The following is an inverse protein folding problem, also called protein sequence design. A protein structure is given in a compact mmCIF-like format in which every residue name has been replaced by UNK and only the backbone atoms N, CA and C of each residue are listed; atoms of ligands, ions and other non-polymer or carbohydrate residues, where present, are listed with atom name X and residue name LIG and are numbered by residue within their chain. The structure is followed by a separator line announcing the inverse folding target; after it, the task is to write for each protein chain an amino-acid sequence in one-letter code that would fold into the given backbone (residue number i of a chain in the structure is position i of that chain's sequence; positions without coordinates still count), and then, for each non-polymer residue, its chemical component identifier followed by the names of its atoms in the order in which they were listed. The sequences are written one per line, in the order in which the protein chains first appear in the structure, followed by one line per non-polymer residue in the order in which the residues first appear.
data_IF_663654442593
#
_entry.id   IF_663654442593
#
_cell.length_a   1.000
_cell.length_b   1.000
_cell.length_c   1.000
_cell.angle_alpha   90.00
_cell.angle_beta   90.00
_cell.angle_gamma   90.00
#
_symmetry.space_group_name_H-M   'P 1'
#
loop_
_entity.id
_entity.type
_entity.pdbx_description
1 polymer ?
#
# COMPACT_ATOMS: atom_id res chain seq x y z
N UNK A 1 -6.89 -22.11 -11.82
CA UNK A 1 -7.66 -22.10 -12.92
C UNK A 1 -6.00 -22.12 -13.53
N UNK A 2 -6.00 -22.54 -15.00
CA UNK A 2 -4.88 -22.60 -15.74
C UNK A 2 -5.13 -21.55 -16.44
N UNK A 3 -6.37 -20.92 -17.11
CA UNK A 3 -6.83 -19.92 -17.64
C UNK A 3 -8.11 -19.00 -16.62
N UNK A 4 -7.43 -17.71 -16.32
CA UNK A 4 -7.84 -16.44 -15.02
C UNK A 4 -7.29 -15.40 -15.30
N UNK A 5 -8.67 -14.60 -15.27
CA UNK A 5 -8.24 -12.93 -15.86
C UNK A 5 -7.40 -12.61 -15.02
N UNK A 6 -8.21 -12.65 -13.18
CA UNK A 6 -7.91 -11.84 -12.13
C UNK A 6 -6.66 -12.79 -11.79
N UNK A 7 -6.19 -12.65 -10.44
CA UNK A 7 -5.02 -13.48 -9.58
C UNK A 7 -6.08 -14.31 -8.97
N UNK A 8 -6.87 -14.41 -8.15
CA UNK A 8 -7.80 -15.09 -7.81
C UNK A 8 -9.48 -14.43 -7.44
N UNK A 9 -10.31 -15.11 -6.93
CA UNK A 9 -11.95 -14.70 -6.66
C UNK A 9 -12.51 -15.81 -5.44
N UNK A 10 -13.23 -14.65 -4.79
CA UNK A 10 -13.39 -15.50 -3.45
C UNK A 10 -14.41 -16.59 -3.26
N UNK A 11 -15.43 -16.58 -4.54
CA UNK A 11 -17.04 -17.68 -4.46
C UNK A 11 -16.98 -18.42 -3.04
N UNK A 12 -17.45 -18.07 -2.48
CA UNK A 12 -17.75 -18.66 -0.67
C UNK A 12 -17.69 -20.18 -0.92
N UNK A 13 -16.70 -21.04 -0.14
CA UNK A 13 -16.32 -22.23 -0.10
C UNK A 13 -15.72 -23.33 -0.85
N UNK A 14 -15.23 -22.19 -2.28
CA UNK A 14 -14.89 -22.65 -3.76
C UNK A 14 -13.85 -21.41 -4.44
N UNK A 15 -12.96 -20.69 -3.34
CA UNK A 15 -12.20 -19.90 -3.68
C UNK A 15 -11.56 -20.39 -4.86
N UNK A 16 -11.19 -19.71 -6.02
CA UNK A 16 -10.33 -19.68 -7.16
C UNK A 16 -8.71 -19.12 -6.81
N UNK A 17 -7.87 -19.68 -7.83
CA UNK A 17 -6.61 -19.02 -7.82
C UNK A 17 -5.96 -19.24 -9.03
N UNK A 18 -5.44 -18.26 -9.72
CA UNK A 18 -4.44 -18.61 -10.87
C UNK A 18 -3.24 -19.41 -10.59
N UNK A 19 -3.37 -20.25 -11.98
CA UNK A 19 -1.83 -21.35 -11.96
C UNK A 19 -0.86 -20.76 -11.77
N UNK A 20 -0.53 -19.66 -11.98
CA UNK A 20 0.97 -18.68 -11.75
C UNK A 20 0.87 -18.63 -10.57
N UNK A 21 0.42 -18.79 -8.99
CA UNK A 21 1.07 -18.88 -8.06
C UNK A 21 1.31 -20.89 -7.49
N UNK A 22 1.09 -21.52 -8.33
CA UNK A 22 1.44 -23.11 -8.15
C UNK A 22 3.18 -23.44 -8.75
N UNK A 23 3.73 -22.86 -7.91
CA UNK A 23 5.14 -22.78 -8.35
C UNK A 23 5.77 -24.00 -8.77
N UNK A 24 6.54 -24.33 -9.94
CA UNK A 24 6.61 -25.51 -10.04
C UNK A 24 8.40 -26.20 -9.79
N UNK A 25 8.75 -24.74 -8.97
CA UNK A 25 10.30 -24.31 -9.05
C UNK A 25 10.89 -23.60 -7.94
N UNK A 26 12.32 -23.30 -7.43
CA UNK A 26 12.38 -22.08 -6.98
C UNK A 26 12.17 -20.52 -7.19
N UNK A 27 11.43 -19.61 -6.68
CA UNK A 27 10.81 -18.90 -6.95
C UNK A 27 11.52 -17.24 -5.96
N UNK A 28 11.18 -16.27 -5.61
CA UNK A 28 11.85 -15.71 -5.13
C UNK A 28 10.96 -15.05 -3.87
N UNK A 29 11.04 -14.78 -2.65
CA UNK A 29 10.30 -14.33 -1.42
C UNK A 29 9.36 -13.64 -1.53
N UNK A 30 9.48 -12.43 -2.29
CA UNK A 30 8.18 -11.72 -2.91
C UNK A 30 6.96 -12.38 -3.56
N UNK A 31 7.38 -13.41 -4.52
CA UNK A 31 6.23 -14.64 -4.97
C UNK A 31 5.87 -15.58 -4.31
N UNK A 32 6.43 -15.95 -3.36
CA UNK A 32 5.85 -16.76 -2.16
C UNK A 32 4.98 -15.77 -1.16
N UNK A 33 5.37 -14.78 -0.70
CA UNK A 33 4.09 -13.35 0.23
C UNK A 33 3.66 -12.85 -1.24
N UNK A 34 3.39 -12.75 -2.12
CA UNK A 34 2.12 -11.97 -3.04
C UNK A 34 1.04 -12.89 -3.29
N UNK A 35 1.70 -14.60 -3.17
CA UNK A 35 1.09 -15.68 -2.93
C UNK A 35 0.19 -16.01 -1.79
N UNK A 36 0.78 -15.13 -0.84
CA UNK A 36 0.30 -15.95 0.49
C UNK A 36 -0.78 -14.56 0.68
N UNK A 37 -0.88 -13.27 0.39
CA UNK A 37 -1.30 -12.13 0.64
C UNK A 37 -2.68 -12.20 -0.32
N UNK A 38 -2.72 -12.98 -1.46
CA UNK A 38 -3.34 -13.27 -2.38
C UNK A 38 -4.14 -14.29 -1.59
N UNK A 39 -3.92 -15.55 -1.08
CA UNK A 39 -4.88 -16.59 -0.32
C UNK A 39 -5.69 -15.82 0.75
N UNK A 40 -4.89 -15.03 1.50
CA UNK A 40 -5.64 -14.34 2.56
C UNK A 40 -6.26 -13.43 2.47
N UNK A 41 -6.22 -12.79 1.08
CA UNK A 41 -7.50 -11.78 0.65
C UNK A 41 -8.87 -12.41 -0.04
N UNK A 42 -8.61 -13.99 -0.36
CA UNK A 42 -9.84 -14.52 -0.52
C UNK A 42 -10.41 -15.15 0.60
N UNK A 43 -9.33 -15.26 1.60
CA UNK A 43 -9.94 -15.89 3.07
C UNK A 43 -11.19 -14.60 3.22
N UNK A 44 -10.44 -13.48 3.83
CA UNK A 44 -10.97 -12.16 4.63
C UNK A 44 -12.50 -11.82 3.64
N UNK A 45 -12.53 -12.23 2.16
CA UNK A 45 -13.88 -12.20 1.71
C UNK A 45 -15.00 -12.99 2.34
N UNK A 46 -14.42 -13.98 2.90
CA UNK A 46 -15.37 -14.80 3.34
C UNK A 46 -16.63 -14.27 4.58
N UNK A 47 -15.35 -13.18 5.31
CA UNK A 47 -15.99 -12.02 5.87
C UNK A 47 -17.35 -10.48 5.11
N UNK A 48 -16.09 -10.06 4.31
CA UNK A 48 -16.49 -9.24 3.65
C UNK A 48 -16.29 -8.61 2.35
N UNK A 49 -17.61 -9.53 1.96
CA UNK A 49 -18.14 -10.45 0.76
C UNK A 49 -19.02 -10.81 0.79
N UNK A 50 -18.93 -11.84 1.08
CA UNK A 50 -19.77 -13.15 0.96
C UNK A 50 -20.51 -13.12 2.25
N UNK A 51 -20.16 -13.12 3.72
CA UNK A 51 -21.37 -13.06 4.63
C UNK A 51 -21.91 -11.90 5.40
N UNK A 52 -21.40 -11.16 4.82
CA UNK A 52 -22.13 -9.90 3.86
C UNK A 52 -21.37 -8.80 3.01
N UNK A 53 -22.49 -8.45 2.47
CA UNK A 53 -22.03 -8.03 1.20
C UNK A 53 -22.60 -6.51 0.87
N UNK A 54 -21.62 -5.62 -0.11
CA UNK A 54 -22.49 -3.92 -0.11
C UNK A 54 -23.77 -4.56 -0.69
N UNK A 55 -24.52 -3.27 -0.97
CA UNK A 55 -25.49 -2.97 -1.61
C UNK A 55 -25.85 -2.67 -2.83
N UNK A 56 -24.76 -2.05 -2.98
CA UNK A 56 -24.34 -1.38 -4.49
C UNK A 56 -22.88 -1.15 -4.86
N UNK A 57 -22.79 -0.95 -6.12
CA UNK A 57 -21.00 -1.36 -6.48
C UNK A 57 -20.25 0.25 -6.00
N UNK A 58 -20.55 1.50 -5.40
CA UNK A 58 -20.30 2.71 -4.85
C UNK A 58 -19.73 1.95 -3.31
N UNK A 59 -20.19 1.12 -2.72
CA UNK A 59 -19.73 0.32 -1.56
C UNK A 59 -18.99 -0.47 -1.95
N UNK A 60 -18.36 -1.00 -3.69
CA UNK A 60 -17.54 -2.39 -3.75
C UNK A 60 -15.98 -1.87 -2.91
N UNK A 61 -15.22 -1.16 -2.17
CA UNK A 61 -14.32 -0.38 -1.59
C UNK A 61 -14.58 -1.30 -0.18
N UNK A 62 -15.85 -1.05 0.03
CA UNK A 62 -16.08 -2.05 1.92
C UNK A 62 -15.73 -3.66 1.84
N UNK A 63 -16.33 -3.99 0.35
CA UNK A 63 -15.34 -5.59 0.37
C UNK A 63 -13.28 -5.84 0.09
N UNK A 64 -13.17 -4.98 -0.93
CA UNK A 64 -11.93 -5.33 -1.60
C UNK A 64 -10.29 -4.59 -0.67
N UNK A 65 -11.19 -3.10 -0.26
CA UNK A 65 -9.58 -2.63 0.94
C UNK A 65 -10.22 -3.24 2.21
N UNK A 66 -11.27 -3.99 2.56
CA UNK A 66 -11.25 -4.94 4.11
C UNK A 66 -10.06 -5.53 3.95
N UNK A 67 -10.47 -6.83 2.61
CA UNK A 67 -9.67 -7.99 2.52
C UNK A 67 -8.53 -7.69 1.87
N UNK A 68 -7.83 -6.68 1.54
CA UNK A 68 -6.70 -5.53 0.83
C UNK A 68 -5.87 -5.51 2.49
N UNK A 69 -6.65 -4.68 3.39
CA UNK A 69 -6.37 -4.91 4.41
C UNK A 69 -6.10 -5.76 5.69
N UNK A 70 -6.95 -6.76 5.66
CA UNK A 70 -6.76 -7.97 6.51
C UNK A 70 -5.58 -8.89 6.04
N UNK A 71 -5.99 -9.11 4.80
CA UNK A 71 -4.68 -9.83 4.57
C UNK A 71 -3.37 -9.50 4.64
N UNK A 72 -3.04 -8.57 4.71
CA UNK A 72 -1.91 -7.70 5.47
C UNK A 72 -1.47 -8.09 6.76
N UNK A 73 -2.77 -7.20 7.46
CA UNK A 73 -2.63 -7.81 8.97
C UNK A 73 -2.26 -9.14 9.43
N UNK A 74 -3.07 -9.98 8.59
CA UNK A 74 -3.19 -11.50 8.61
C UNK A 74 -2.03 -11.89 8.53
N UNK A 75 -1.18 -11.63 7.81
CA UNK A 75 -0.05 -12.33 7.12
C UNK A 75 1.20 -11.29 8.12
N UNK A 76 1.11 -10.43 8.45
CA UNK A 76 1.43 -9.85 9.59
C UNK A 76 1.72 -10.15 11.27
N UNK A 77 0.73 -10.70 11.29
CA UNK A 77 0.33 -11.25 12.87
C UNK A 77 0.16 -12.76 12.91
N UNK A 78 0.30 -13.77 11.74
CA UNK A 78 -0.04 -14.87 11.77
C UNK A 78 1.11 -16.15 10.74
N UNK A 79 1.64 -15.36 10.20
CA UNK A 79 2.37 -15.40 9.34
C UNK A 79 4.17 -15.87 9.55
N UNK A 80 4.94 -16.72 8.24
CA UNK A 80 6.16 -16.08 8.34
C UNK A 80 6.62 -14.27 7.65
N UNK A 81 5.56 -13.81 6.81
CA UNK A 81 5.58 -12.78 6.32
C UNK A 81 5.43 -11.29 7.14
N UNK A 82 6.14 -11.08 8.47
CA UNK A 82 6.48 -10.15 9.51
C UNK A 82 6.65 -8.55 8.62
N UNK A 83 7.43 -8.89 7.73
CA UNK A 83 7.96 -7.55 6.91
C UNK A 83 6.59 -6.77 5.86
N UNK A 84 5.31 -7.47 5.31
CA UNK A 84 4.48 -6.93 4.52
C UNK A 84 4.14 -5.70 4.85
N UNK A 85 3.97 -5.26 5.57
CA UNK A 85 3.33 -3.51 5.24
C UNK A 85 4.76 -2.99 4.49
N UNK A 86 5.91 -3.11 4.74
CA UNK A 86 7.08 -3.09 3.60
C UNK A 86 7.20 -3.50 1.94
N UNK A 87 6.13 -4.38 1.59
CA UNK A 87 5.74 -4.77 0.25
C UNK A 87 4.36 -4.01 0.08
N UNK A 88 3.52 -3.62 1.07
CA UNK A 88 2.47 -2.76 0.94
C UNK A 88 2.71 -1.37 0.53
N UNK A 89 3.62 -0.55 1.25
CA UNK A 89 4.34 0.71 0.56
C UNK A 89 4.84 0.66 -0.34
N UNK A 90 5.66 -0.28 -0.45
CA UNK A 90 6.70 -0.33 -1.68
C UNK A 90 6.12 -0.48 -2.85
N UNK A 91 4.88 -1.50 -2.83
CA UNK A 91 4.16 -2.37 -4.05
C UNK A 91 2.54 -1.09 -4.55
N UNK A 92 1.74 -1.94 -3.50
CA UNK A 92 0.41 -1.39 -3.68
C UNK A 92 0.46 0.21 -3.93
N UNK A 93 0.58 0.66 -1.90
CA UNK A 93 1.01 2.12 -1.72
C UNK A 93 0.90 3.51 -2.94
N UNK A 94 2.50 2.55 -3.63
CA UNK A 94 2.92 3.35 -4.74
C UNK A 94 2.60 2.82 -5.86
N UNK A 95 1.49 1.99 -6.25
CA UNK A 95 0.67 2.11 -7.39
C UNK A 95 -0.44 3.29 -7.10
N UNK A 96 -1.25 3.21 -5.60
CA UNK A 96 -1.97 4.06 -5.61
C UNK A 96 -2.01 5.44 -5.73
N UNK A 97 -0.41 5.80 -5.31
CA UNK A 97 -0.29 7.09 -5.49
C UNK A 97 0.10 7.38 -7.55
N UNK A 98 0.18 6.59 -7.68
CA UNK A 98 -0.22 6.77 -9.19
C UNK A 98 -0.89 6.91 -10.08
N UNK A 99 -2.11 5.97 -9.48
CA UNK A 99 -3.62 6.09 -9.95
C UNK A 99 -4.37 7.44 -9.33
N UNK A 100 -4.00 7.68 -8.43
CA UNK A 100 -4.81 9.24 -7.59
C UNK A 100 -3.89 10.35 -7.80
N UNK A 101 -3.09 10.51 -9.10
CA UNK A 101 -2.36 11.69 -9.55
C UNK A 101 -2.68 11.27 -10.87
N UNK A 102 -3.70 10.87 -11.34
CA UNK A 102 -3.68 10.71 -13.02
C UNK A 102 -5.16 11.66 -12.96
N UNK A 103 -5.45 12.80 -14.35
CA UNK A 103 -6.72 13.34 -14.45
C UNK A 103 -8.26 12.68 -14.43
N UNK A 104 -7.72 11.03 -14.16
CA UNK A 104 -9.17 10.49 -13.99
C UNK A 104 -9.47 9.91 -12.60
N UNK A 105 -8.49 10.29 -11.91
CA UNK A 105 -9.16 9.83 -10.31
C UNK A 105 -10.38 10.53 -9.85
N UNK A 106 -10.63 9.57 -8.82
CA UNK A 106 -11.75 9.43 -7.80
C UNK A 106 -11.89 9.34 -6.44
N UNK A 107 -12.95 9.87 -5.32
CA UNK A 107 -12.74 9.20 -4.18
C UNK A 107 -13.27 7.80 -4.16
N UNK A 108 -12.87 7.01 -3.18
CA UNK A 108 -13.04 5.63 -2.79
C UNK A 108 -14.28 5.05 -2.83
N UNK A 109 -15.08 6.04 -1.84
CA UNK A 109 -16.95 6.36 -2.52
C UNK A 109 -16.87 6.86 -3.14
N UNK A 110 -17.43 6.64 -4.66
CA UNK A 110 -17.55 6.79 -6.02
C UNK A 110 -18.94 6.64 -6.41
N UNK A 111 -19.73 7.34 -7.07
CA UNK A 111 -20.89 6.97 -7.84
C UNK A 111 -20.87 6.30 -9.19
N UNK A 112 -21.93 5.06 -8.87
CA UNK A 112 -21.70 4.21 -10.07
C UNK A 112 -23.13 4.07 -10.69
N UNK A 113 -23.05 4.43 -11.91
CA UNK A 113 -24.57 4.52 -12.70
C UNK A 113 -24.55 3.36 -13.25
N UNK A 114 -23.62 2.57 -13.83
CA UNK A 114 -23.66 1.33 -14.54
C UNK A 114 -22.16 0.27 -14.72
N UNK A 115 -22.52 -0.91 -15.17
CA UNK A 115 -21.08 -1.71 -14.69
C UNK A 115 -19.99 -1.18 -15.64
N UNK A 116 -20.00 0.13 -16.82
CA UNK A 116 -18.47 0.31 -17.10
C UNK A 116 -17.63 0.74 -16.01
N UNK A 117 -18.67 1.33 -15.73
CA UNK A 117 -17.64 2.50 -14.01
C UNK A 117 -17.45 1.59 -12.72
N UNK A 118 -18.54 0.25 -12.92
CA UNK A 118 -17.53 -1.11 -11.61
C UNK A 118 -16.51 -0.95 -12.88
N UNK A 119 -16.24 -1.52 -13.95
CA UNK A 119 -14.93 -1.92 -14.49
C UNK A 119 -13.79 -1.27 -14.16
N UNK A 120 -13.71 0.27 -14.32
CA UNK A 120 -12.81 0.93 -14.27
C UNK A 120 -12.29 1.45 -12.78
N UNK A 121 -13.31 1.08 -11.85
CA UNK A 121 -13.06 0.93 -10.54
C UNK A 121 -11.98 0.06 -9.77
N UNK A 122 -12.20 -1.11 -10.16
CA UNK A 122 -10.78 -2.21 -9.75
C UNK A 122 -9.60 -1.96 -10.15
N UNK A 123 -9.76 -0.74 -9.69
CA UNK A 123 -8.25 -0.05 -9.51
C UNK A 123 -7.21 0.23 -7.96
N UNK A 124 -6.13 0.70 -8.46
CA UNK A 124 -5.07 1.33 -7.35
C UNK A 124 -6.13 2.09 -5.96
N UNK A 125 -7.11 3.04 -6.06
CA UNK A 125 -7.97 3.69 -5.32
C UNK A 125 -8.74 2.36 -4.77
N UNK A 126 -9.32 2.10 -4.71
CA UNK A 126 -10.40 0.61 -4.19
C UNK A 126 -9.43 -0.48 -3.53
N UNK A 127 -8.40 -0.58 -4.17
CA UNK A 127 -7.54 -1.94 -3.28
C UNK A 127 -7.04 -0.60 -2.53
N UNK A 128 -5.65 0.12 -2.57
CA UNK A 128 -4.55 0.15 -2.17
C UNK A 128 -4.87 1.66 -1.35
N UNK A 129 -5.48 2.40 -1.59
CA UNK A 129 -5.53 3.62 -1.63
C UNK A 129 -6.49 3.48 0.17
N UNK A 130 -7.74 2.57 -0.60
CA UNK A 130 -8.91 2.36 0.57
C UNK A 130 -8.31 1.29 1.67
N UNK A 131 -7.40 0.67 1.49
CA UNK A 131 -6.77 -0.25 2.28
C UNK A 131 -5.71 0.43 3.41
N UNK A 132 -4.98 1.55 2.98
CA UNK A 132 -4.23 2.60 3.66
C UNK A 132 -5.12 3.41 4.41
N UNK A 133 -6.51 3.99 4.00
CA UNK A 133 -7.31 4.91 4.64
C UNK A 133 -8.01 3.55 6.14
N UNK A 134 -7.91 2.49 5.42
CA UNK A 134 -8.82 1.62 6.56
C UNK A 134 -7.29 1.76 7.72
N UNK A 135 -6.25 1.42 7.39
CA UNK A 135 -4.96 1.20 8.18
C UNK A 135 -4.83 2.54 8.97
N UNK A 136 -5.24 3.68 8.83
CA UNK A 136 -5.46 4.95 9.63
C UNK A 136 -6.53 4.81 10.25
N UNK A 137 -7.49 4.31 9.82
CA UNK A 137 -8.83 4.10 10.79
C UNK A 137 -8.95 3.92 11.87
N UNK A 138 -8.08 2.36 11.72
CA UNK A 138 -7.91 1.03 12.73
C UNK A 138 -6.85 1.94 13.82
N UNK A 139 -5.87 2.74 13.23
CA UNK A 139 -5.14 3.17 14.31
C UNK A 139 -5.85 4.41 14.71
N UNK A 140 -6.42 4.85 14.60
CA UNK A 140 -7.23 6.18 15.19
C UNK A 140 -8.10 6.13 16.00
N UNK A 141 -8.91 4.70 15.79
CA UNK A 141 -10.11 4.68 16.48
C UNK A 141 -9.56 3.60 17.43
N UNK A 142 -8.30 3.38 17.32
CA UNK A 142 -8.53 1.90 18.27
C UNK A 142 -8.18 0.90 17.88
N UNK A 143 -7.57 -0.10 17.69
CA UNK A 143 -7.59 -1.65 17.18
C UNK A 143 -8.61 -2.40 17.83
N UNK A 144 -8.42 -2.21 18.62
CA UNK A 144 -9.65 -3.00 20.40
C UNK A 144 -11.38 -2.54 19.86
N UNK A 145 -11.36 -0.99 19.56
CA UNK A 145 -12.59 -0.51 19.51
C UNK A 145 -13.17 -0.98 17.79
N UNK A 146 -11.96 -1.13 16.69
CA UNK A 146 -12.50 -1.34 15.64
C UNK A 146 -12.91 -2.53 15.38
N UNK A 147 -11.91 -3.68 16.09
CA UNK A 147 -12.52 -4.90 15.83
C UNK A 147 -13.78 -5.42 16.96
N UNK A 148 -14.01 -4.21 18.20
CA UNK A 148 -15.77 -4.35 18.42
C UNK A 148 -16.75 -4.14 17.60
N UNK A 149 -16.26 -2.91 16.72
CA UNK A 149 -17.41 -2.32 16.03
C UNK A 149 -18.20 -3.16 14.83
N UNK A 150 -16.79 -4.00 14.46
CA UNK A 150 -16.87 -5.40 12.90
C UNK A 150 -17.27 -6.31 13.28
N UNK A 151 -17.11 -6.45 14.91
CA UNK A 151 -18.06 -7.68 15.53
C UNK A 151 -19.69 -7.64 15.56
N UNK A 152 -19.90 -6.23 16.32
CA UNK A 152 -21.50 -6.08 16.44
C UNK A 152 -21.80 -6.08 14.91
N UNK A 153 -21.51 -5.32 14.10
CA UNK A 153 -21.78 -4.97 12.54
C UNK A 153 -22.27 -6.14 12.05
N UNK A 154 -20.76 -7.89 12.56
CA UNK A 154 -21.13 -8.68 11.49
C UNK A 154 -22.34 -9.55 12.35
N UNK A 155 -22.49 -9.14 13.63
CA UNK A 155 -23.53 -10.16 14.57
C UNK A 155 -25.20 -9.07 13.83
N UNK A 156 -25.14 -8.22 13.72
CA UNK A 156 -25.79 -7.60 12.68
C UNK A 156 -26.62 -7.64 11.36
N UNK A 157 -25.74 -8.20 10.89
CA UNK A 157 -25.72 -7.94 8.90
C UNK A 157 -25.34 -8.81 8.31
N UNK A 158 -25.14 -9.96 8.89
CA UNK A 158 -24.56 -11.69 9.12
C UNK A 158 -25.83 -11.98 8.13
N UNK A 159 -25.48 -12.05 6.91
CA UNK A 159 -26.41 -12.89 5.42
C UNK A 159 -27.48 -11.86 5.10
N UNK A 160 -26.77 -10.39 4.65
CA UNK A 160 -27.32 -9.62 3.87
C UNK A 160 -26.88 -8.74 3.61
N UNK A 161 -27.13 -7.93 2.59
CA UNK A 161 -26.58 -6.68 1.98
C UNK A 161 -26.70 -5.17 2.87
N UNK A 162 -25.55 -4.24 2.62
CA UNK A 162 -25.32 -3.52 3.44
C UNK A 162 -24.72 -2.44 2.69
N UNK A 163 -25.03 -1.10 3.24
CA UNK A 163 -24.70 0.02 3.00
C UNK A 163 -23.31 0.99 3.78
N UNK A 164 -22.04 1.99 3.37
CA UNK A 164 -21.14 2.17 5.26
C UNK A 164 -21.86 2.32 5.86
N UNK A 165 -23.16 3.68 6.45
CA UNK A 165 -23.48 3.85 6.96
C UNK A 165 -23.74 2.47 7.70
N UNK A 166 -23.86 1.34 7.79
CA UNK A 166 -24.31 0.26 8.53
C UNK A 166 -22.76 -0.06 9.17
N UNK A 167 -22.02 -0.21 8.81
CA UNK A 167 -20.58 -0.25 9.11
C UNK A 167 -19.99 0.86 10.27
N UNK A 168 -20.22 2.09 9.34
CA UNK A 168 -19.50 3.61 10.68
C UNK A 168 -20.54 3.82 12.08
N UNK A 169 -22.05 3.33 12.02
CA UNK A 169 -22.63 3.98 13.01
C UNK A 169 -21.67 2.73 14.41
N UNK A 170 -21.81 1.83 14.34
CA UNK A 170 -21.20 0.36 14.99
C UNK A 170 -19.77 0.74 15.16
N UNK A 171 -19.01 1.58 14.25
CA UNK A 171 -17.69 1.80 14.70
C UNK A 171 -17.87 3.26 15.45
N UNK A 172 -18.20 3.92 15.01
CA UNK A 172 -18.64 5.29 16.19
C UNK A 172 -18.65 5.11 17.58
N UNK A 173 -19.68 4.20 17.22
CA UNK A 173 -20.32 3.46 18.63
C UNK A 173 -19.27 2.71 19.58
N UNK A 174 -18.44 1.95 18.71
CA UNK A 174 -17.31 1.44 19.90
C UNK A 174 -16.08 1.98 20.21
N UNK A 175 -16.15 3.77 19.21
CA UNK A 175 -14.89 4.03 19.76
C UNK A 175 -15.22 5.39 20.26
N UNK A 176 -16.26 5.90 19.70
CA UNK A 176 -16.55 7.45 20.56
C UNK A 176 -16.12 8.60 19.60
N UNK A 177 -16.08 8.05 18.25
CA UNK A 177 -15.18 9.66 17.65
C UNK A 177 -16.49 9.45 16.68
N UNK A 178 -16.67 10.95 16.00
CA UNK A 178 -16.55 11.36 14.77
C UNK A 178 -16.39 10.67 13.44
N UNK A 179 -17.40 9.80 13.21
CA UNK A 179 -16.35 9.21 11.63
C UNK A 179 -17.12 9.99 10.23
N UNK A 180 -18.75 10.56 10.45
CA UNK A 180 -19.15 11.20 9.66
C UNK A 180 -18.02 12.25 8.96
N UNK A 181 -17.42 13.13 10.02
CA UNK A 181 -16.47 13.85 9.44
C UNK A 181 -14.98 12.88 8.69
N UNK A 182 -14.62 12.10 8.97
CA UNK A 182 -14.10 11.12 8.48
C UNK A 182 -14.14 10.39 7.12
N UNK A 183 -15.18 10.17 6.98
CA UNK A 183 -15.96 9.41 5.49
C UNK A 183 -15.49 10.68 4.85
N UNK A 184 -15.96 12.22 4.68
CA UNK A 184 -16.30 12.94 4.25
C UNK A 184 -14.39 13.64 3.71
N UNK A 185 -13.61 13.46 4.28
CA UNK A 185 -12.42 13.84 4.14
C UNK A 185 -11.56 12.66 3.27
N UNK A 186 -11.56 11.32 3.90
CA UNK A 186 -10.63 10.01 3.08
C UNK A 186 -11.59 9.36 2.16
N UNK A 187 -13.21 9.32 2.29
CA UNK A 187 -13.84 8.29 1.30
C UNK A 187 -14.51 8.91 0.18
N UNK A 188 -15.05 10.29 0.59
CA UNK A 188 -15.43 11.39 -0.30
C UNK A 188 -14.57 12.12 -0.93
N UNK A 189 -13.46 11.83 -0.76
CA UNK A 189 -11.95 12.90 -1.68
C UNK A 189 -11.01 12.32 -2.31
N UNK A 190 -10.85 12.62 -3.44
CA UNK A 190 -10.28 12.14 -4.15
C UNK A 190 -8.43 12.88 -4.68
N UNK A 191 -7.42 12.22 -4.62
CA UNK A 191 -6.09 12.69 -4.26
C UNK A 191 -5.45 12.83 -3.25
N UNK A 192 -4.09 12.33 -3.68
CA UNK A 192 -3.04 12.63 -2.14
C UNK A 192 -2.71 13.97 -1.31
N UNK A 193 -2.87 13.74 -0.40
CA UNK A 193 -2.34 14.39 0.40
C UNK A 193 -0.85 14.70 0.55
N UNK A 194 0.25 15.62 0.81
CA UNK A 194 1.49 16.08 0.91
C UNK A 194 1.82 16.57 2.25
N UNK A 195 2.48 15.88 3.26
CA UNK A 195 3.31 16.34 4.44
C UNK A 195 4.75 16.32 4.47
N UNK A 196 4.82 17.92 4.78
CA UNK A 196 6.30 18.38 4.60
C UNK A 196 6.65 18.60 5.93
N UNK A 197 8.31 19.04 6.62
CA UNK A 197 8.16 19.40 7.92
C UNK A 197 9.15 20.75 7.81
N UNK A 198 8.06 21.53 8.35
CA UNK A 198 8.64 23.10 8.55
C UNK A 198 9.80 22.98 9.41
N UNK A 199 11.16 22.84 9.85
CA UNK A 199 12.19 22.58 10.35
C UNK A 199 12.19 24.28 10.87
N UNK A 200 12.54 25.07 11.47
CA UNK A 200 12.55 26.38 12.01
C UNK A 200 14.48 26.45 13.47
N UNK A 201 15.55 26.12 13.21
CA UNK A 201 16.18 26.22 14.37
C UNK A 201 16.98 27.74 14.27
N UNK A 202 16.85 28.19 15.33
CA UNK A 202 17.65 29.70 15.70
C UNK A 202 19.07 29.74 15.60
N UNK A 203 19.48 31.15 15.58
CA UNK A 203 21.09 30.75 15.41
C UNK A 203 22.03 30.32 16.26
N UNK A 204 21.47 30.15 17.60
CA UNK A 204 21.89 29.42 18.82
C UNK A 204 21.71 28.13 19.62
N UNK A 205 20.26 27.88 18.58
CA UNK A 205 19.49 26.31 18.96
C UNK A 205 18.97 26.54 19.48
N UNK A 206 17.68 27.36 19.69
CA UNK A 206 16.68 27.50 20.97
C UNK A 206 15.38 28.02 20.73
N UNK A 207 14.47 27.45 20.15
CA UNK A 207 12.71 28.03 20.37
C UNK A 207 12.37 29.34 18.75
N UNK A 208 11.66 28.78 18.12
CA UNK A 208 11.88 29.72 17.12
C UNK A 208 10.66 30.96 17.27
N UNK A 209 10.72 31.58 15.86
CA UNK A 209 9.93 32.95 15.70
C UNK A 209 8.94 32.12 14.07
N UNK A 210 8.07 32.95 14.19
CA UNK A 210 7.11 32.47 13.38
C UNK A 210 7.20 33.37 12.20
N UNK A 211 7.31 32.01 10.38
CA UNK A 211 7.22 32.33 9.55
C UNK A 211 7.58 33.33 9.02
N UNK A 212 7.50 34.43 7.71
CA UNK A 212 6.78 35.22 6.66
C UNK A 212 6.77 34.44 5.53
N UNK A 213 5.45 35.08 4.98
CA UNK A 213 4.95 34.37 4.04
C UNK A 213 5.65 33.99 2.79
N UNK A 214 5.57 33.30 1.69
CA UNK A 214 6.26 32.96 0.52
C UNK A 214 4.73 32.29 -0.37
N UNK A 215 4.84 32.47 -1.61
CA UNK A 215 3.48 32.70 -2.46
C UNK A 215 2.93 30.69 -2.47
N UNK A 216 1.27 30.76 -2.78
CA UNK A 216 1.10 29.59 -2.51
C UNK A 216 1.15 28.72 -3.86
N UNK A 217 1.20 27.71 -3.21
CA UNK A 217 1.24 26.61 -4.19
C UNK A 217 0.49 25.64 -3.66
N UNK A 218 -1.38 25.77 -4.04
CA UNK A 218 -2.64 24.81 -3.18
C UNK A 218 -2.40 23.15 -3.21
N UNK A 219 -2.29 22.81 -2.64
CA UNK A 219 -2.68 21.51 -2.04
C UNK A 219 -3.77 21.49 -0.95
N UNK A 220 -4.76 21.93 -0.87
CA UNK A 220 -5.34 21.48 0.09
C UNK A 220 -5.62 20.13 0.91
N UNK A 221 -5.48 19.82 1.90
CA UNK A 221 -5.75 18.44 2.91
C UNK A 221 -7.46 18.98 2.85
N UNK A 222 -8.59 18.48 2.86
CA UNK A 222 -9.29 18.86 3.74
C UNK A 222 -8.75 18.21 5.32
N UNK A 223 -9.24 18.96 6.38
CA UNK A 223 -8.56 18.27 7.30
C UNK A 223 -8.69 17.11 8.03
N UNK A 224 -7.35 16.48 8.26
CA UNK A 224 -7.15 14.90 8.83
C UNK A 224 -5.37 14.66 8.32
N UNK A 225 -4.97 13.78 9.07
CA UNK A 225 -4.85 12.81 9.77
C UNK A 225 -4.30 12.48 10.74
N UNK A 226 -4.74 11.29 12.03
CA UNK A 226 -3.45 11.34 12.53
C UNK A 226 -2.09 10.92 12.01
N UNK A 227 -1.08 12.11 11.97
CA UNK A 227 0.16 11.76 11.31
C UNK A 227 1.26 11.32 12.45
N UNK A 228 1.79 10.54 12.28
CA UNK A 228 3.11 10.42 13.49
C UNK A 228 4.24 10.89 12.95
N UNK A 229 5.05 11.34 13.78
CA UNK A 229 6.16 12.08 13.34
C UNK A 229 7.58 11.42 14.40
N UNK A 230 8.70 10.61 13.85
CA UNK A 230 9.29 9.79 14.25
C UNK A 230 11.04 10.72 13.83
N UNK A 231 11.55 10.72 15.09
CA UNK A 231 13.03 11.28 15.00
C UNK A 231 14.26 10.49 14.93
N UNK A 232 15.48 10.17 14.41
CA UNK A 232 15.96 9.67 14.02
C UNK A 232 17.63 10.25 14.09
N UNK A 233 18.59 9.83 15.05
CA UNK A 233 19.77 10.27 15.29
C UNK A 233 20.62 8.96 14.89
N UNK A 234 21.97 9.27 14.25
CA UNK A 234 22.82 8.38 14.02
C UNK A 234 23.72 8.00 14.44
N UNK A 235 23.30 6.77 15.46
CA UNK A 235 24.10 6.67 16.92
C UNK A 235 24.94 4.78 16.27
N UNK A 236 26.34 4.91 16.69
CA UNK A 236 27.23 3.70 16.22
C UNK A 236 26.67 3.75 14.91
N UNK A 237 26.68 4.40 13.90
CA UNK A 237 26.49 3.94 12.33
C UNK A 237 25.31 3.20 12.49
N UNK A 238 24.00 3.26 12.96
CA UNK A 238 22.94 2.79 12.85
C UNK A 238 21.54 4.17 13.06
N UNK A 239 20.91 4.40 12.38
CA UNK A 239 19.55 5.21 12.40
C UNK A 239 18.70 4.71 13.65
N UNK A 240 18.69 5.18 14.85
CA UNK A 240 17.96 4.65 15.51
C UNK A 240 16.77 6.11 16.30
N UNK A 241 15.65 5.03 16.21
CA UNK A 241 14.60 5.74 16.49
C UNK A 241 14.36 6.58 18.07
N UNK A 242 14.69 7.87 18.18
CA UNK A 242 15.30 8.44 19.35
C UNK A 242 13.94 8.94 20.18
N UNK A 243 12.83 9.60 18.74
CA UNK A 243 11.25 10.19 19.37
C UNK A 243 10.40 9.72 18.59
N UNK A 244 8.88 9.80 19.26
CA UNK A 244 8.16 9.70 18.19
C UNK A 244 6.21 10.16 19.15
N UNK A 245 6.15 11.45 17.71
CA UNK A 245 5.26 12.24 18.55
C UNK A 245 4.24 11.33 17.76
N UNK A 246 2.99 11.41 18.51
CA UNK A 246 1.45 11.17 17.94
C UNK A 246 0.33 13.11 17.78
N UNK A 247 0.27 13.00 16.26
CA UNK A 247 -0.96 14.20 16.35
C UNK A 247 -1.88 14.56 15.41
N UNK A 248 -2.88 14.90 15.68
CA UNK A 248 -4.24 15.03 14.87
C UNK A 248 -3.72 16.05 13.69
N UNK A 249 -3.18 15.87 12.46
CA UNK A 249 -3.20 17.14 11.42
C UNK A 249 -4.52 18.01 11.03
N UNK A 250 -4.93 19.18 11.41
CA UNK A 250 -6.07 20.14 11.13
C UNK A 250 -5.31 21.37 10.36
N UNK A 251 -6.32 21.70 9.64
CA UNK A 251 -5.81 22.68 8.82
C UNK A 251 -4.76 22.58 7.46
N UNK A 252 -4.05 23.57 7.22
CA UNK A 252 -2.79 24.06 6.57
C UNK A 252 -1.53 23.40 6.83
N UNK A 253 -1.22 24.15 8.20
CA UNK A 253 -0.56 24.06 9.27
C UNK A 253 -1.07 24.10 10.55
N UNK A 254 -0.70 22.88 10.88
CA UNK A 254 -0.89 22.45 12.33
C UNK A 254 0.69 22.59 13.19
N UNK A 255 0.91 23.09 14.09
CA UNK A 255 2.36 23.63 14.95
C UNK A 255 2.26 22.50 16.17
N UNK A 256 3.47 22.13 16.42
CA UNK A 256 4.10 20.83 17.58
C UNK A 256 4.48 21.35 18.68
N UNK A 257 3.50 21.90 19.44
CA UNK A 257 4.16 22.28 20.62
C UNK A 257 5.23 21.80 21.88
N UNK A 258 4.88 20.39 21.51
CA UNK A 258 5.89 19.35 22.15
C UNK A 258 6.95 19.24 21.75
N UNK A 259 7.83 19.41 20.52
CA UNK A 259 8.76 19.47 19.80
C UNK A 259 9.31 20.77 19.96
N UNK A 260 9.08 21.81 20.68
CA UNK A 260 9.81 23.58 21.12
C UNK A 260 10.85 23.40 21.89
N UNK A 261 11.76 23.47 21.57
CA UNK A 261 13.05 23.45 22.50
C UNK A 261 13.55 22.22 22.48
N UNK A 262 13.27 21.14 21.15
CA UNK A 262 14.00 19.86 21.07
C UNK A 262 15.04 19.84 20.37
N UNK A 263 16.21 19.42 20.23
CA UNK A 263 17.63 19.29 19.19
C UNK A 263 17.29 19.01 18.10
N UNK A 264 17.36 19.19 17.24
CA UNK A 264 16.72 19.02 15.81
C UNK A 264 17.23 17.64 15.83
N UNK A 265 17.04 16.69 15.25
CA UNK A 265 17.53 15.29 14.47
C UNK A 265 18.44 14.98 13.95
N UNK A 266 19.25 13.63 13.31
CA UNK A 266 19.85 13.73 12.26
C UNK A 266 18.67 13.59 11.16
N UNK A 267 17.50 12.74 11.22
CA UNK A 267 16.75 12.49 10.44
C UNK A 267 14.89 12.35 10.47
N UNK A 268 14.24 13.20 10.36
CA UNK A 268 12.91 13.33 10.61
C UNK A 268 11.87 13.02 9.60
N UNK A 269 11.63 11.50 9.42
CA UNK A 269 10.59 10.85 8.84
C UNK A 269 9.01 11.17 9.85
N UNK A 270 7.90 11.75 9.02
CA UNK A 270 7.15 11.85 8.81
C UNK A 270 6.39 10.17 8.52
N UNK A 271 4.98 10.01 8.77
CA UNK A 271 4.17 9.03 8.91
C UNK A 271 5.02 7.71 8.94
N UNK A 272 6.03 7.41 9.78
CA UNK A 272 7.01 6.60 10.36
C UNK A 272 6.84 5.01 10.20
N UNK A 273 5.17 4.66 10.93
CA UNK A 273 4.68 3.57 10.96
C UNK A 273 3.65 3.41 9.60
N UNK A 274 4.02 4.00 8.57
CA UNK A 274 2.67 4.15 7.62
C UNK A 274 1.29 4.06 8.24
N UNK A 275 0.81 4.86 8.88
CA UNK A 275 -0.23 4.98 9.44
C UNK A 275 -1.70 5.87 8.38
N UNK A 276 -0.53 7.20 7.51
CA UNK A 276 -1.73 7.61 7.03
C UNK A 276 -1.28 7.60 5.40
N UNK A 277 -2.07 7.72 4.89
CA UNK A 277 -2.11 7.88 3.01
C UNK A 277 -2.02 9.05 2.72
N UNK A 278 -0.68 9.45 2.46
CA UNK A 278 0.08 10.74 2.41
C UNK A 278 1.69 10.39 1.72
N UNK A 279 1.83 11.30 0.81
CA UNK A 279 3.22 11.61 0.71
C UNK A 279 3.87 12.22 1.76
N UNK A 280 5.51 11.94 1.97
CA UNK A 280 5.72 12.42 2.67
C UNK A 280 7.29 13.50 2.28
N UNK A 281 7.40 14.85 2.68
CA UNK A 281 8.94 14.91 2.09
C UNK A 281 9.77 14.75 2.91
N UNK A 282 10.99 15.04 3.33
CA UNK A 282 12.07 14.80 3.92
C UNK A 282 12.49 16.55 3.87
N UNK A 283 13.18 17.19 4.99
CA UNK A 283 13.79 18.20 5.04
C UNK A 283 14.96 18.44 4.38
N UNK A 284 16.29 19.09 4.37
CA UNK A 284 17.59 19.47 3.76
C UNK A 284 18.79 18.57 4.43
N UNK A 285 18.35 18.66 5.81
CA UNK A 285 19.12 17.71 6.97
C UNK A 285 18.78 16.21 6.88
N UNK A 286 17.33 15.89 6.98
CA UNK A 286 17.19 14.69 6.98
C UNK A 286 16.97 14.02 5.04
N UNK A 287 16.86 14.72 4.35
CA UNK A 287 17.01 14.23 2.83
C UNK A 287 18.82 14.06 2.70
N UNK A 288 19.81 14.71 3.30
CA UNK A 288 21.60 14.56 2.96
C UNK A 288 22.11 13.36 4.20
N UNK A 289 21.40 13.18 5.24
CA UNK A 289 21.17 12.01 6.28
C UNK A 289 20.62 10.70 5.66
N UNK A 290 19.90 10.61 4.77
CA UNK A 290 19.03 9.94 3.86
C UNK A 290 19.88 9.17 3.07
N UNK A 291 20.23 9.94 2.38
CA UNK A 291 20.83 9.75 0.78
C UNK A 291 22.44 9.12 1.64
N UNK A 292 23.12 9.48 2.65
CA UNK A 292 24.23 8.69 2.80
C UNK A 292 24.01 7.32 4.15
N UNK A 293 23.09 6.87 4.73
CA UNK A 293 22.37 6.48 5.93
C UNK A 293 21.29 5.53 5.07
N UNK A 294 20.62 5.37 4.59
CA UNK A 294 19.23 4.97 4.48
C UNK A 294 19.55 3.20 4.25
N UNK A 295 20.64 2.62 3.79
CA UNK A 295 20.50 1.33 4.40
C UNK A 295 21.16 1.20 6.16
N UNK A 296 21.37 2.30 6.79
CA UNK A 296 22.02 1.89 8.38
C UNK A 296 20.55 2.18 9.14
N UNK A 297 19.47 1.98 8.59
CA UNK A 297 17.74 1.76 9.13
C UNK A 297 18.08 0.45 9.41
N UNK A 298 17.71 0.03 10.84
CA UNK A 298 17.43 -1.61 11.31
C UNK A 298 16.29 -1.90 10.97
N UNK A 299 15.07 -0.93 10.66
CA UNK A 299 13.62 -1.21 10.42
C UNK A 299 13.77 -1.08 8.65
N UNK A 300 12.55 -2.03 8.26
CA UNK A 300 12.56 -2.22 6.87
C UNK A 300 11.38 -0.75 5.89
N UNK A 301 10.44 -0.97 6.96
CA UNK A 301 8.76 -0.01 6.76
C UNK A 301 9.95 1.36 6.84
N UNK A 302 10.41 2.29 7.66
CA UNK A 302 10.88 3.35 7.89
C UNK A 302 12.05 3.65 6.42
N UNK A 303 12.48 2.62 6.39
CA UNK A 303 13.29 2.49 5.12
C UNK A 303 12.79 2.90 4.02
N UNK A 304 11.65 2.02 3.77
CA UNK A 304 10.71 2.36 2.54
C UNK A 304 9.94 3.17 2.61
N UNK A 305 9.36 3.99 3.48
CA UNK A 305 9.18 5.37 3.89
C UNK A 305 9.96 6.29 3.22
N UNK A 306 11.04 6.18 3.26
CA UNK A 306 12.62 7.50 2.92
C UNK A 306 12.98 6.43 1.40
N UNK A 307 12.19 5.66 0.46
CA UNK A 307 12.86 5.19 -0.79
C UNK A 307 11.78 5.87 -0.94
N UNK A 308 10.25 5.80 -1.23
CA UNK A 308 9.15 6.33 -1.47
C UNK A 308 9.23 7.84 -1.34
N UNK A 309 9.59 8.50 -0.40
CA UNK A 309 9.43 9.64 -0.25
C UNK A 309 10.80 10.58 -1.29
N UNK A 310 11.57 9.88 -1.86
CA UNK A 310 12.91 10.50 -2.55
C UNK A 310 12.70 10.45 -4.20
N UNK A 311 11.16 8.74 -4.19
CA UNK A 311 11.07 8.62 -5.08
C UNK A 311 9.65 9.56 -5.91
N UNK A 312 8.95 9.98 -5.03
CA UNK A 312 7.50 10.60 -4.84
C UNK A 312 8.05 12.19 -5.55
N UNK A 313 9.46 12.86 -4.21
CA UNK A 313 9.64 14.32 -4.60
C UNK A 313 10.26 14.14 -6.11
N UNK A 314 11.17 13.27 -6.42
CA UNK A 314 11.92 13.19 -8.05
C UNK A 314 10.64 13.29 -9.09
N UNK A 315 9.57 12.10 -8.87
CA UNK A 315 8.33 12.27 -9.77
C UNK A 315 7.70 13.70 -10.08
N UNK A 316 7.17 14.33 -8.51
CA UNK A 316 6.59 15.28 -8.50
C UNK A 316 7.19 16.25 -9.48
N UNK A 317 8.76 16.43 -9.18
CA UNK A 317 9.43 17.28 -9.74
C UNK A 317 10.30 18.50 -8.72
N UNK A 318 9.96 18.44 -7.62
CA UNK A 318 10.30 18.99 -6.71
C UNK A 318 12.16 18.84 -5.89
N UNK A 319 12.61 17.57 -6.19
CA UNK A 319 13.81 17.37 -5.98
C UNK A 319 14.89 16.76 -7.49
N UNK A 320 15.64 16.93 -7.91
CA UNK A 320 16.47 16.63 -8.76
C UNK A 320 16.36 14.92 -9.46
N UNK A 321 16.38 14.60 -10.56
CA UNK A 321 15.90 13.34 -10.93
C UNK A 321 17.11 12.37 -10.35
N UNK A 322 18.49 12.98 -10.29
CA UNK A 322 19.67 12.82 -10.54
C UNK A 322 19.97 12.27 -9.20
N UNK A 323 19.86 13.35 -8.04
CA UNK A 323 19.41 12.92 -6.44
C UNK A 323 19.26 11.60 -6.08
N UNK A 324 17.94 11.42 -6.20
CA UNK A 324 17.09 10.27 -6.11
C UNK A 324 18.10 8.38 -7.31
N UNK A 325 18.18 8.94 -8.28
CA UNK A 325 19.58 8.08 -8.35
C UNK A 325 20.63 7.94 -7.33
N UNK A 326 21.39 9.05 -6.89
CA UNK A 326 22.52 8.78 -6.52
C UNK A 326 22.12 8.15 -4.89
N UNK A 327 20.78 8.49 -4.18
CA UNK A 327 20.06 7.99 -2.76
C UNK A 327 20.45 6.01 -3.46
N UNK A 328 19.53 6.06 -4.94
CA UNK A 328 19.69 4.37 -4.89
C UNK A 328 21.33 4.04 -4.96
N UNK A 329 21.98 4.51 -5.66
CA UNK A 329 23.36 3.94 -5.57
C UNK A 329 24.36 3.75 -4.44
N UNK A 330 24.20 4.99 -3.41
CA UNK A 330 24.72 4.68 -2.11
C UNK A 330 24.20 3.73 -1.18
N UNK A 331 23.20 2.79 -1.17
CA UNK A 331 22.14 2.57 -0.49
C UNK A 331 21.78 0.80 -0.71
N UNK A 332 21.05 0.60 -2.37
CA UNK A 332 20.65 -0.58 -2.92
C UNK A 332 21.34 -1.46 -2.18
N UNK A 333 22.53 -1.48 -2.73
CA UNK A 333 23.55 -2.97 -2.32
C UNK A 333 23.25 -3.72 -1.08
N UNK A 334 22.55 -2.72 0.03
CA UNK A 334 22.73 -3.23 1.53
C UNK A 334 20.95 -3.76 1.48
N UNK A 335 20.09 -3.26 0.82
CA UNK A 335 18.63 -3.58 0.75
C UNK A 335 18.56 -5.27 0.66
N UNK A 336 17.48 -5.76 1.70
CA UNK A 336 17.25 -7.08 1.54
C UNK A 336 15.70 -7.70 1.21
N UNK A 337 14.75 -6.64 1.31
CA UNK A 337 13.73 -6.94 1.18
C UNK A 337 13.40 -6.89 -0.51
N UNK A 338 12.58 -7.97 -0.68
CA UNK A 338 12.64 -8.79 -2.24
C UNK A 338 11.93 -8.34 -2.87
N UNK A 339 11.06 -7.54 -2.51
CA UNK A 339 10.11 -6.35 -3.19
C UNK A 339 10.33 -4.93 -3.44
N UNK A 340 10.80 -4.55 -2.16
CA UNK A 340 11.49 -3.21 -2.33
C UNK A 340 12.57 -3.26 -3.43
N UNK A 341 13.80 -4.00 -3.44
CA UNK A 341 15.05 -4.13 -4.53
C UNK A 341 14.18 -3.75 -5.79
N UNK A 342 12.93 -5.21 -6.23
CA UNK A 342 12.24 -5.23 -7.50
C UNK A 342 11.38 -3.55 -7.95
N UNK A 343 10.77 -2.95 -6.99
CA UNK A 343 10.62 -1.63 -7.08
C UNK A 343 11.29 -0.68 -7.37
N UNK A 344 12.46 -0.68 -6.46
CA UNK A 344 13.35 0.30 -6.84
C UNK A 344 14.40 0.08 -8.11
N UNK A 345 14.71 -1.01 -8.38
CA UNK A 345 15.33 -1.06 -9.54
C UNK A 345 14.60 -0.74 -10.36
N UNK A 346 13.21 -0.84 -10.78
CA UNK A 346 12.28 -0.08 -12.33
C UNK A 346 12.20 1.35 -11.98
N UNK A 347 12.01 1.83 -10.53
CA UNK A 347 12.00 3.14 -10.58
C UNK A 347 13.45 4.00 -10.41
N UNK A 348 14.51 3.31 -10.92
CA UNK A 348 15.54 3.38 -11.36
C UNK A 348 15.58 3.71 -12.87
N UNK A 349 15.03 2.28 -13.53
CA UNK A 349 15.31 2.31 -15.20
C UNK A 349 14.31 3.34 -15.49
N UNK A 350 13.10 3.53 -14.89
CA UNK A 350 11.98 4.97 -15.32
C UNK A 350 13.43 6.36 -15.68
N UNK A 351 13.59 6.30 -13.74
CA UNK A 351 14.39 7.50 -14.00
C UNK A 351 15.51 8.16 -14.92
N UNK A 352 15.94 7.00 -15.03
CA UNK A 352 17.39 7.52 -15.97
C UNK A 352 16.80 7.29 -17.86
N UNK A 353 15.30 6.62 -17.38
CA UNK A 353 14.61 6.83 -19.13
C UNK A 353 13.55 8.11 -19.64
N UNK A 354 13.31 8.55 -18.36
CA UNK A 354 12.63 9.61 -18.22
C UNK A 354 12.46 10.57 -17.66
N UNK A 355 13.42 10.89 -16.70
CA UNK A 355 13.32 12.29 -15.85
C UNK A 355 14.66 12.31 -15.73
N UNK A 356 15.85 12.17 -16.11
CA UNK A 356 17.40 11.96 -16.45
C UNK A 356 17.98 12.85 -17.48
N UNK A 357 18.00 13.92 -17.71
CA UNK A 357 18.29 14.68 -19.27
C UNK A 357 19.56 14.01 -19.90
N UNK A 358 19.60 14.07 -21.27
CA UNK A 358 20.43 12.73 -21.92
C UNK A 358 22.07 13.47 -21.72
N UNK A 359 22.03 14.31 -21.69
CA UNK A 359 23.65 14.67 -21.70
C UNK A 359 24.05 14.59 -20.07
N UNK A 360 23.32 14.32 -18.93
CA UNK A 360 23.79 13.74 -17.79
C UNK A 360 23.86 11.94 -17.70
N UNK A 361 23.19 11.87 -18.84
CA UNK A 361 23.27 9.73 -19.00
C UNK A 361 24.90 9.74 -18.84
N UNK A 362 25.54 10.17 -20.00
CA UNK A 362 26.23 9.80 -21.09
C UNK A 362 28.03 10.22 -20.01
N UNK A 363 28.10 10.96 -19.32
CA UNK A 363 29.32 11.22 -19.00
C UNK A 363 30.16 10.88 -18.43
N UNK A 364 30.51 9.74 -17.00
CA UNK A 364 29.98 9.68 -16.11
C UNK A 364 30.20 11.68 -13.31
N UNK A 365 29.92 11.52 -11.88
CA UNK A 365 30.70 11.10 -10.66
C UNK A 365 30.16 10.40 -10.18
N UNK A 366 30.48 9.08 -10.82
CA UNK A 366 29.45 7.44 -10.82
C UNK A 366 30.68 6.71 -10.53
N UNK A 367 30.92 5.99 -9.42
CA UNK A 367 31.79 5.09 -9.14
C UNK A 367 31.62 3.50 -10.28
N UNK A 368 32.30 3.47 -11.01
CA UNK A 368 31.58 1.98 -11.95
C UNK A 368 31.53 0.99 -10.69
N UNK A 369 30.55 -0.13 -11.03
CA UNK A 369 29.74 -0.79 -10.73
C UNK A 369 30.32 -2.10 -11.57
N UNK A 370 31.48 -1.83 -11.93
CA UNK A 370 32.27 -3.27 -12.66
C UNK A 370 32.97 -3.96 -11.21
N UNK A 371 32.21 -3.64 -10.31
CA UNK A 371 32.20 -5.51 -9.77
C UNK A 371 32.33 -6.93 -10.44
N UNK A 372 32.90 -7.77 -10.53
CA UNK A 372 32.91 -8.87 -11.43
C UNK A 372 32.24 -10.09 -11.37
N UNK A 373 31.03 -9.64 -11.58
CA UNK A 373 29.45 -10.27 -12.04
C UNK A 373 29.37 -9.88 -13.63
N UNK A 374 29.62 -10.25 -14.42
CA UNK A 374 29.19 -10.45 -15.84
C UNK A 374 27.92 -10.12 -16.91
N UNK A 375 27.25 -8.99 -16.38
CA UNK A 375 26.36 -8.45 -16.68
C UNK A 375 26.84 -8.87 -18.34
N UNK A 376 25.14 -9.25 -19.06
CA UNK A 376 25.13 -9.70 -20.27
C UNK A 376 25.30 -8.85 -21.56
N UNK A 377 26.05 -8.73 -22.26
CA UNK A 377 26.52 -7.64 -23.19
C UNK A 377 25.07 -7.03 -24.32
N UNK A 378 24.86 -6.05 -24.32
CA UNK A 378 23.31 -5.95 -25.13
C UNK A 378 23.61 -6.42 -26.72
N UNK A 379 22.22 -6.89 -26.79
CA UNK A 379 22.33 -7.81 -28.37
C UNK A 379 22.43 -6.22 -29.70
N UNK A 380 23.50 -6.46 -30.47
CA UNK A 380 23.83 -5.34 -31.34
C UNK A 380 22.59 -6.36 -32.22
N UNK A 381 21.40 -5.29 -32.89
CA UNK A 381 20.52 -5.67 -33.61
C UNK A 381 20.69 -5.10 -35.03
N UNK A 382 21.53 -5.76 -35.86
CA UNK A 382 21.91 -5.74 -37.09
C UNK A 382 21.08 -5.47 -38.08
N UNK A 383 21.32 -4.39 -39.31
CA UNK A 383 19.22 -4.00 -39.51
C UNK A 383 19.14 -4.75 -41.02
N UNK A 384 19.03 -6.44 -40.86
CA UNK A 384 18.17 -6.94 -42.08
C UNK A 384 16.64 -8.00 -41.30
N UNK A 385 16.11 -7.66 -40.97
CA UNK A 385 14.62 -7.94 -41.30
C UNK A 385 13.42 -7.13 -41.12
N UNK A 386 12.64 -6.74 -41.63
CA UNK A 386 11.16 -6.25 -41.03
C UNK A 386 9.90 -6.94 -40.75
N UNK A 387 9.90 -6.74 -39.37
CA UNK A 387 8.55 -7.35 -38.86
C UNK A 387 7.97 -6.25 -38.03
N UNK A 388 6.58 -5.72 -38.16
CA UNK A 388 5.74 -4.71 -37.72
C UNK A 388 5.13 -4.97 -36.65
N UNK A 389 5.82 -4.69 -35.58
CA UNK A 389 5.42 -4.71 -34.02
C UNK A 389 4.83 -3.52 -33.29
N UNK A 390 2.96 -3.65 -34.55
CA UNK A 390 2.19 -2.46 -33.59
C UNK A 390 1.31 -3.74 -32.96
N UNK A 391 1.78 -3.71 -31.56
CA UNK A 391 0.94 -4.63 -31.01
C UNK A 391 0.17 -3.35 -29.83
N UNK A 392 -1.07 -2.56 -30.19
CA UNK A 392 -2.09 -1.65 -29.05
C UNK A 392 -2.21 -2.72 -28.44
N UNK A 393 -2.95 -2.27 -26.50
CA UNK A 393 -3.45 -2.81 -25.80
C UNK A 393 -4.99 -2.96 -26.50
N UNK A 394 -5.36 -3.99 -26.64
CA UNK A 394 -6.70 -4.58 -27.17
C UNK A 394 -7.83 -3.97 -26.11
N UNK A 395 -8.61 -2.78 -26.64
CA UNK A 395 -10.07 -2.86 -26.21
C UNK A 395 -10.85 -3.78 -26.79
N UNK A 396 -11.64 -4.10 -25.79
CA UNK A 396 -12.69 -5.33 -26.00
C UNK A 396 -14.13 -4.95 -27.14
N UNK A 397 -14.30 -6.18 -27.83
CA UNK A 397 -15.58 -6.28 -28.19
C UNK A 397 -16.22 -7.09 -27.64
N UNK A 398 -17.27 -6.62 -27.24
CA UNK A 398 -18.60 -7.61 -26.79
C UNK A 398 -18.81 -8.66 -27.29
N UNK A 399 -19.16 -9.77 -26.65
CA UNK A 399 -19.74 -10.97 -26.91
C UNK A 399 -20.69 -11.53 -26.63
N UNK A 400 -21.96 -12.60 -27.18
CA UNK A 400 -22.83 -13.07 -26.55
C UNK A 400 -23.05 -14.42 -26.98
N UNK A 401 -23.00 -15.12 -25.71
CA UNK A 401 -23.37 -16.93 -25.35
C UNK A 401 -24.42 -16.94 -24.15
N UNK A 402 -25.76 -17.02 -24.83
CA UNK A 402 -26.98 -18.20 -25.51
C UNK A 402 -26.88 -19.18 -24.25
N UNK A 403 -27.27 -19.58 -23.78
CA UNK A 403 -27.93 -20.74 -22.36
C UNK A 403 -28.58 -21.77 -22.54
N UNK A 404 -27.87 -23.17 -22.04
CA UNK A 404 -28.58 -24.08 -21.62
C UNK A 404 -28.03 -24.82 -20.53
N UNK A 405 -28.50 -25.01 -19.43
CA UNK A 405 -28.33 -25.64 -18.02
C UNK A 405 -27.92 -27.07 -17.97
N UNK A 406 -26.46 -27.32 -16.84
CA UNK A 406 -26.67 -29.06 -16.85
C UNK A 406 -26.93 -28.71 -15.04
N UNK A 407 -27.22 -30.25 -15.13
CA UNK A 407 -27.57 -30.86 -13.42
C UNK A 407 -26.98 -31.64 -13.10
N UNK A 408 -25.89 -31.80 -12.18
CA UNK A 408 -25.75 -33.39 -11.90
C UNK A 408 -27.00 -33.52 -10.18
N UNK A 409 -26.47 -35.12 -10.30
CA UNK A 409 -27.46 -35.59 -9.24
C UNK A 409 -26.55 -36.12 -8.16
N UNK A 410 -27.08 -35.83 -6.74
CA UNK A 410 -25.97 -36.10 -5.62
C UNK A 410 -26.25 -38.01 -4.81
N UNK A 411 -25.42 -38.80 -4.86
CA UNK A 411 -25.81 -40.13 -4.18
C UNK A 411 -25.06 -39.82 -2.97
N UNK A 412 -25.17 -40.57 -1.86
CA UNK A 412 -25.28 -39.99 -0.56
C UNK A 412 -23.40 -41.14 0.14
N UNK A 413 -22.58 -41.52 0.43
CA UNK A 413 -21.85 -41.87 1.04
C UNK A 413 -21.67 -42.34 2.29
N UNK A 414 -21.11 -43.70 2.56
CA UNK A 414 -21.75 -43.97 4.02
C UNK A 414 -20.52 -43.56 5.18
N UNK A 415 -20.82 -43.92 6.13
CA UNK A 415 -20.01 -43.43 7.31
C UNK A 415 -18.51 -43.82 7.72
N UNK A 416 -17.89 -42.96 8.41
CA UNK A 416 -16.55 -42.75 8.68
C UNK A 416 -16.42 -43.84 9.73
N UNK A 417 -15.02 -44.85 9.80
CA UNK A 417 -14.38 -45.68 11.03
C UNK A 417 -13.68 -44.57 11.81
N UNK A 418 -13.74 -45.20 13.03
CA UNK A 418 -12.57 -44.40 14.26
C UNK A 418 -11.30 -44.01 14.36
N UNK A 419 -10.72 -43.09 14.11
CA UNK A 419 -9.18 -42.61 14.22
C UNK A 419 -8.62 -41.70 14.94
N UNK A 420 -7.89 -42.08 15.78
CA UNK A 420 -7.08 -41.35 16.91
C UNK A 420 -6.99 -39.61 16.65
N UNK A 421 -7.30 -39.58 15.78
CA UNK A 421 -7.18 -37.59 14.82
C UNK A 421 -8.88 -37.17 14.44
N UNK A 422 -9.44 -37.93 15.00
CA UNK A 422 -10.98 -37.33 14.84
C UNK A 422 -11.78 -37.63 15.93
N UNK A 423 -12.56 -36.43 16.10
CA UNK A 423 -13.83 -36.33 16.55
C UNK A 423 -14.96 -36.24 15.74
N UNK A 424 -16.34 -36.55 16.40
CA UNK A 424 -17.47 -36.93 16.11
C UNK A 424 -18.14 -35.46 16.88
N UNK A 425 -19.12 -34.96 16.00
CA UNK A 425 -20.07 -33.86 16.64
C UNK A 425 -21.04 -33.84 15.39
N UNK A 426 -22.50 -33.42 16.19
CA UNK A 426 -23.81 -33.96 15.13
C UNK A 426 -23.99 -34.73 14.05
N UNK A 427 -22.69 -35.51 13.91
CA UNK A 427 -22.59 -36.40 12.89
C UNK A 427 -21.39 -36.28 11.98
N UNK A 428 -21.18 -34.67 11.88
CA UNK A 428 -20.07 -34.74 10.91
C UNK A 428 -18.04 -34.97 11.57
N UNK A 429 -17.47 -35.30 11.13
CA UNK A 429 -16.20 -35.60 11.76
C UNK A 429 -15.25 -34.27 11.15
N UNK A 430 -14.75 -33.88 12.56
CA UNK A 430 -13.54 -32.76 12.67
C UNK A 430 -12.48 -32.99 12.93
N UNK A 431 -11.34 -32.71 12.08
CA UNK A 431 -9.90 -32.33 12.61
C UNK A 431 -9.61 -32.15 14.39
N UNK A 432 -8.79 -32.73 14.69
CA UNK A 432 -8.54 -31.88 15.75
C UNK A 432 -6.87 -31.22 15.51
N UNK A 433 -7.38 -30.12 15.89
CA UNK A 433 -6.05 -29.32 16.22
C UNK A 433 -5.85 -29.01 17.46
#
# INVERSE_FOLDING_TARGET
MPEFNAGAMENAGAVTIMEGYVFRGKVTGAQIERRAITVLHELAHMWFGDLVTMRWWNDLWLNESFAEYMSHLAAVENTEFGSAWTTFASVEKSWAYRQDQLPTTHPIFAEIDNLQDVEVNFDGITYAKGASVLRQLVAWVGPEQFMAGVREYFSKHAWRNTELSDLMVELEKASGRDLDRWGQLWLETAGVNTLTPEVSVDSDGASPRSPSSSPPWQISPPSGPTAWRCFYDLTDGQLIRVHREELDVDGERTEVAALTGVKQPDLILLNDDDLAYAKVRLDTKSLATATAHLKDFRESLPRTLVWGSAWDAARDGESPARGYVELILANIAEESDSSVILVQLRQLATTLTYYVAEDHRERPRWPQLTGSGSLPRPFRQDRTHSCSSSSPMPCWPAATASSTPWQPSWTAQPPCQASPWTRTCGGNCWPRW
#
